data_IF_917271525503
#
_entry.id   IF_917271525503
#
_cell.length_a   1.000
_cell.length_b   1.000
_cell.length_c   1.000
_cell.angle_alpha   90.00
_cell.angle_beta   90.00
_cell.angle_gamma   90.00
#
_symmetry.space_group_name_H-M   'P 1'
#
loop_
_entity.id
_entity.type
_entity.pdbx_description
1 polymer ?
#
# COMPACT_ATOMS: atom_id res chain seq x y z
N UNK A 1 8.57 2.51 2.79
CA UNK A 1 7.28 2.70 2.64
C UNK A 1 6.45 1.36 3.89
N UNK A 2 5.49 1.87 4.15
CA UNK A 2 4.47 1.10 4.48
C UNK A 2 3.37 0.53 3.84
N UNK A 3 2.54 -0.62 3.53
CA UNK A 3 1.28 -0.39 2.62
C UNK A 3 0.38 -1.13 3.63
N UNK A 4 -0.97 -0.58 4.08
CA UNK A 4 -1.88 -1.10 4.79
C UNK A 4 -2.80 -2.49 4.03
N UNK A 5 -2.40 -3.66 4.41
CA UNK A 5 -2.81 -4.93 3.86
C UNK A 5 -4.14 -5.54 4.97
N UNK A 6 -4.71 -6.54 4.25
CA UNK A 6 -5.36 -7.81 5.06
C UNK A 6 -4.82 -8.90 4.49
N UNK A 7 -5.00 -9.74 6.03
CA UNK A 7 -5.02 -11.05 5.58
C UNK A 7 -6.41 -11.99 6.37
N UNK A 8 -5.77 -13.31 5.54
CA UNK A 8 -7.07 -14.16 6.30
C UNK A 8 -6.45 -15.53 6.07
N UNK A 9 -6.38 -16.44 6.91
CA UNK A 9 -6.16 -17.81 7.05
C UNK A 9 -7.18 -18.91 7.20
N UNK A 10 -7.06 -19.56 5.94
CA UNK A 10 -7.90 -20.94 6.01
C UNK A 10 -7.11 -22.12 6.25
N UNK A 11 -7.97 -22.95 6.74
CA UNK A 11 -7.97 -24.45 6.91
C UNK A 11 -8.15 -25.38 5.66
N UNK A 12 -7.21 -26.34 5.12
CA UNK A 12 -7.55 -26.86 3.62
C UNK A 12 -7.39 -28.06 4.24
N UNK A 13 -8.32 -29.47 4.74
CA UNK A 13 -7.29 -30.50 5.48
C UNK A 13 -6.55 -30.02 6.38
N UNK A 14 -5.11 -30.71 6.16
CA UNK A 14 -4.56 -30.74 7.38
C UNK A 14 -3.34 -29.37 6.74
N UNK A 15 -3.79 -28.34 5.73
CA UNK A 15 -2.78 -27.50 5.53
C UNK A 15 -3.44 -25.94 5.79
N UNK A 16 -2.82 -25.31 6.66
CA UNK A 16 -2.98 -23.93 6.44
C UNK A 16 -2.32 -23.23 5.49
N UNK A 17 -3.65 -22.08 4.99
CA UNK A 17 -3.34 -20.99 3.78
C UNK A 17 -3.01 -19.71 4.56
N UNK A 18 -2.47 -19.11 4.07
CA UNK A 18 -2.54 -17.40 4.48
C UNK A 18 -2.75 -16.65 3.05
N UNK A 19 -3.40 -16.24 3.05
CA UNK A 19 -3.70 -15.02 1.92
C UNK A 19 -3.79 -13.29 2.34
N UNK A 20 -2.61 -12.65 1.47
CA UNK A 20 -2.85 -11.22 1.60
C UNK A 20 -2.96 -10.64 0.60
N UNK A 21 -3.80 -8.98 1.16
CA UNK A 21 -4.13 -8.73 -0.24
C UNK A 21 -3.91 -6.54 0.29
N UNK A 22 -3.41 -6.14 -0.45
CA UNK A 22 -3.42 -4.76 0.08
C UNK A 22 -4.56 -3.81 -0.20
N UNK A 23 -4.87 -2.78 0.75
CA UNK A 23 -6.43 -2.32 0.59
C UNK A 23 -5.82 -1.33 -0.47
N UNK A 24 -6.70 -0.48 -1.18
CA UNK A 24 -6.61 0.15 -2.17
C UNK A 24 -7.64 1.38 -1.95
N UNK A 25 -7.39 2.75 -2.05
CA UNK A 25 -7.83 4.23 -1.86
C UNK A 25 -8.21 4.30 -3.37
N UNK A 26 -8.58 5.69 -3.15
CA UNK A 26 -9.14 6.94 -4.35
C UNK A 26 -7.89 7.38 -4.81
N UNK A 27 -7.63 6.98 -6.20
CA UNK A 27 -6.54 7.20 -6.93
C UNK A 27 -6.04 9.04 -6.51
N UNK A 28 -4.74 8.74 -6.59
CA UNK A 28 -4.07 10.14 -5.99
C UNK A 28 -3.46 11.01 -7.46
N UNK A 29 -3.45 12.08 -7.70
CA UNK A 29 -3.42 12.54 -8.93
C UNK A 29 -1.84 12.83 -9.04
N UNK A 30 -0.51 12.83 -8.16
CA UNK A 30 0.37 12.55 -8.40
C UNK A 30 1.11 11.08 -8.78
N UNK A 31 0.05 10.27 -9.00
CA UNK A 31 0.29 9.26 -9.70
C UNK A 31 -0.29 9.20 -10.99
N UNK A 32 -0.29 10.47 -11.38
CA UNK A 32 -1.55 10.12 -12.93
C UNK A 32 -0.42 9.60 -14.02
N UNK A 33 -0.84 9.04 -14.90
CA UNK A 33 0.53 8.21 -16.08
C UNK A 33 0.94 6.87 -14.75
N UNK A 34 0.80 6.87 -13.90
CA UNK A 34 1.73 5.23 -13.48
C UNK A 34 0.66 4.38 -12.48
N UNK A 35 -0.09 5.07 -11.75
CA UNK A 35 -1.56 4.18 -11.40
C UNK A 35 -2.76 5.49 -11.11
N UNK A 36 -3.29 5.14 -12.37
CA UNK A 36 -4.31 6.06 -12.30
C UNK A 36 -5.92 5.44 -11.81
N UNK A 37 -5.89 4.39 -11.63
CA UNK A 37 -7.31 3.88 -11.04
C UNK A 37 -7.53 3.86 -9.50
N UNK A 38 -6.40 3.73 -9.00
CA UNK A 38 -6.44 3.51 -7.25
C UNK A 38 -5.00 3.93 -6.72
N UNK A 39 -4.79 4.19 -5.47
CA UNK A 39 -3.62 4.31 -5.03
C UNK A 39 -3.58 3.50 -3.44
N UNK A 40 -2.91 2.44 -3.88
CA UNK A 40 -2.18 1.49 -2.02
C UNK A 40 -2.63 2.29 -0.64
N UNK A 41 -3.21 2.05 0.02
CA UNK A 41 -3.38 2.61 1.07
C UNK A 41 -1.70 2.38 1.81
N UNK A 42 -1.63 3.67 2.13
CA UNK A 42 0.11 4.15 3.13
C UNK A 42 0.31 4.56 4.07
N UNK A 43 1.09 3.53 4.55
CA UNK A 43 0.92 4.30 5.90
C UNK A 43 1.96 5.16 6.61
N UNK A 44 1.92 5.94 7.14
CA UNK A 44 2.78 6.86 8.01
C UNK A 44 3.98 5.45 8.73
N UNK A 45 4.74 5.15 8.00
CA UNK A 45 5.69 4.19 8.49
C UNK A 45 6.28 4.64 10.01
N UNK A 46 6.41 6.41 9.85
CA UNK A 46 7.29 6.81 11.09
C UNK A 46 6.21 6.97 12.13
N UNK A 47 5.04 6.68 12.14
CA UNK A 47 3.93 7.15 13.50
C UNK A 47 4.04 5.78 14.20
N UNK A 48 4.92 5.11 14.75
CA UNK A 48 4.71 4.03 15.10
C UNK A 48 3.50 3.46 16.38
N UNK A 49 2.89 3.95 16.49
CA UNK A 49 1.48 4.42 17.42
C UNK A 49 0.91 3.84 16.39
N UNK A 50 0.65 4.53 15.69
CA UNK A 50 -0.51 3.72 13.95
C UNK A 50 0.05 2.58 13.43
N UNK A 51 1.29 1.87 13.48
CA UNK A 51 1.55 0.80 12.68
C UNK A 51 1.61 -0.42 13.73
N UNK A 52 1.36 0.08 15.24
CA UNK A 52 1.27 -0.62 16.45
C UNK A 52 -0.38 -1.04 16.33
N UNK A 53 -1.25 -0.01 16.43
CA UNK A 53 -2.63 -0.41 15.70
C UNK A 53 -2.98 -1.33 15.02
N UNK A 54 -2.49 -0.69 13.55
CA UNK A 54 -3.09 -1.72 12.26
C UNK A 54 -2.35 -3.18 12.51
N UNK A 55 -0.94 -3.33 12.92
CA UNK A 55 -0.82 -4.83 13.38
C UNK A 55 -1.37 -5.79 14.98
N UNK A 56 -2.16 -4.59 15.52
CA UNK A 56 -3.06 -5.50 16.84
C UNK A 56 -4.06 -6.13 16.22
N UNK A 57 -4.25 -7.80 16.44
CA UNK A 57 -5.11 -8.43 15.95
C UNK A 57 -6.31 -8.09 17.13
N UNK A 58 -6.32 -8.05 17.73
CA UNK A 58 -7.41 -7.77 18.96
C UNK A 58 -8.46 -6.05 18.80
N UNK A 59 -7.86 -5.63 17.87
CA UNK A 59 -8.26 -4.18 17.48
C UNK A 59 -9.15 -4.00 16.04
N UNK A 60 -10.26 -4.86 16.05
CA UNK A 60 -11.02 -5.07 14.81
C UNK A 60 -11.94 -4.43 14.50
N UNK A 61 -11.94 -2.94 15.18
CA UNK A 61 -13.04 -1.84 14.81
C UNK A 61 -12.54 -0.89 13.33
N UNK A 62 -13.45 -1.22 12.41
CA UNK A 62 -12.48 -0.91 11.11
C UNK A 62 -12.70 0.73 10.81
N UNK A 63 -13.70 1.37 11.87
CA UNK A 63 -13.88 2.51 11.86
C UNK A 63 -12.55 3.96 12.24
N UNK A 64 -11.66 2.76 13.04
CA UNK A 64 -11.19 3.40 13.63
C UNK A 64 -9.58 3.48 12.73
N UNK A 65 -9.88 2.82 11.32
CA UNK A 65 -8.87 3.37 10.63
C UNK A 65 -9.68 3.70 9.25
N UNK A 66 -10.85 4.46 9.15
CA UNK A 66 -11.34 4.66 8.10
C UNK A 66 -10.71 6.39 7.62
N UNK A 67 -10.61 7.31 8.14
CA UNK A 67 -9.85 8.17 7.91
C UNK A 67 -8.87 8.14 7.22
N UNK A 68 -7.84 6.89 7.33
CA UNK A 68 -6.70 6.82 6.89
C UNK A 68 -6.96 6.59 5.02
N UNK A 69 -8.62 6.21 4.83
CA UNK A 69 -8.58 5.78 3.37
C UNK A 69 -8.84 6.70 2.19
N UNK A 70 -7.63 7.67 2.06
CA UNK A 70 -7.64 8.70 1.38
C UNK A 70 -6.95 8.90 0.10
N UNK A 71 -6.08 7.97 -0.01
CA UNK A 71 -5.25 7.81 -1.10
C UNK A 71 -3.96 8.76 -0.92
N UNK A 72 -4.08 9.01 0.57
CA UNK A 72 -2.45 10.22 0.52
C UNK A 72 -1.40 9.38 0.25
N UNK A 73 -0.47 10.37 -0.06
CA UNK A 73 1.19 9.97 -0.35
C UNK A 73 1.87 10.03 0.69
N UNK A 74 2.17 8.93 2.03
CA UNK A 74 2.31 9.21 3.41
C UNK A 74 3.94 9.26 3.48
N UNK A 75 4.79 8.69 2.44
CA UNK A 75 6.26 8.92 2.02
C UNK A 75 6.30 9.28 0.37
N UNK A 76 7.78 10.20 0.33
CA UNK A 76 7.94 10.35 -1.30
C UNK A 76 8.17 9.13 -1.95
N UNK A 77 8.17 9.10 -3.46
CA UNK A 77 8.61 8.04 -4.10
C UNK A 77 9.56 8.70 -5.02
N UNK A 78 9.94 7.47 -5.76
CA UNK A 78 11.09 7.48 -6.45
C UNK A 78 10.04 6.77 -8.08
N UNK A 79 9.84 7.01 -9.08
CA UNK A 79 9.42 6.18 -9.78
C UNK A 79 9.88 6.39 -11.33
N UNK A 80 10.42 4.82 -11.64
CA UNK A 80 11.56 4.62 -13.10
C UNK A 80 10.40 4.08 -13.94
N UNK A 81 10.01 4.64 -14.83
CA UNK A 81 9.79 3.30 -15.92
C UNK A 81 10.76 2.25 -16.49
N UNK A 82 10.24 1.24 -16.71
CA UNK A 82 10.96 0.03 -17.18
C UNK A 82 10.45 -0.71 -18.18
N UNK A 83 11.07 -1.59 -18.97
CA UNK A 83 10.53 -1.98 -20.08
C UNK A 83 9.98 -3.23 -19.94
N UNK A 84 9.93 -3.51 -18.95
CA UNK A 84 8.39 -4.93 -18.53
C UNK A 84 8.98 -5.32 -17.44
N UNK A 85 7.88 -6.58 -16.98
CA UNK A 85 8.39 -7.15 -15.59
C UNK A 85 9.31 -8.29 -16.11
N UNK A 86 9.87 -8.26 -17.11
CA UNK A 86 10.65 -9.63 -17.44
C UNK A 86 12.00 -8.79 -17.21
N UNK A 87 12.48 -6.96 -17.48
CA UNK A 87 13.32 -6.21 -17.90
C UNK A 87 13.44 -5.18 -16.94
N UNK A 88 13.67 -5.19 -15.85
CA UNK A 88 13.86 -3.76 -15.11
C UNK A 88 14.76 -2.49 -15.46
N UNK A 89 15.41 -2.99 -16.71
CA UNK A 89 16.04 -1.87 -17.16
C UNK A 89 15.40 -0.39 -17.26
N UNK A 90 16.02 0.72 -17.28
CA UNK A 90 14.94 1.76 -17.01
C UNK A 90 14.73 2.13 -18.81
N UNK A 91 13.47 2.31 -18.25
CA UNK A 91 12.72 3.07 -20.14
C UNK A 91 12.81 4.61 -19.99
N UNK A 92 12.83 5.37 -19.32
CA UNK A 92 12.93 6.41 -19.21
C UNK A 92 13.16 7.14 -18.23
N UNK A 93 13.15 8.66 -18.14
CA UNK A 93 13.64 9.27 -16.83
C UNK A 93 12.82 8.94 -15.32
N UNK A 94 13.76 8.99 -14.79
CA UNK A 94 13.79 8.54 -12.95
C UNK A 94 12.23 10.44 -12.98
N UNK A 95 11.13 9.98 -12.00
CA UNK A 95 10.04 10.99 -11.46
C UNK A 95 10.35 10.94 -9.91
N UNK A 96 10.93 12.17 -9.44
CA UNK A 96 10.55 12.09 -7.92
C UNK A 96 8.88 12.67 -7.40
N UNK A 97 8.05 12.08 -6.60
CA UNK A 97 6.75 12.28 -6.50
C UNK A 97 6.71 12.49 -4.86
N UNK A 98 6.72 13.81 -4.13
CA UNK A 98 6.39 14.19 -2.90
C UNK A 98 5.72 13.85 -2.32
N UNK A 99 5.57 13.41 -1.15
CA UNK A 99 4.68 12.94 -0.22
C UNK A 99 3.61 14.60 -0.23
N UNK A 100 2.35 13.82 0.41
CA UNK A 100 1.27 14.84 0.48
C UNK A 100 1.37 15.58 1.69
#
# INVERSE_FOLDING_TARGET
MALGGLYKRYQIGEQQLTTTSVITCPPNRKLDGIHEKSTPLMLDWQDQDLINMWLDPSLTDSEAFRHLLTGELMTSITATPIKGARDLSARGETLEIVKD
#
